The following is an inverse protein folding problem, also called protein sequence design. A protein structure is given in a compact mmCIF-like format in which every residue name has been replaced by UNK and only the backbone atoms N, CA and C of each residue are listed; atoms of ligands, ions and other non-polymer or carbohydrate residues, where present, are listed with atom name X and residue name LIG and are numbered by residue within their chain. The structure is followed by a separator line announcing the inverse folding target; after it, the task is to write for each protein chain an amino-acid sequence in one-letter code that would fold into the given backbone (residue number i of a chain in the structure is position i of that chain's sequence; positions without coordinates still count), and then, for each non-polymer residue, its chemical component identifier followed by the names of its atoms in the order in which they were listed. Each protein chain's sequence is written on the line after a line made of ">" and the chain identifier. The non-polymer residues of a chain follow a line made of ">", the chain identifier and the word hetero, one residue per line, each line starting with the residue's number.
data_IF_015710625703
#
_entry.id   IF_015710625703
#
_cell.length_a   1.000
_cell.length_b   1.000
_cell.length_c   1.000
_cell.angle_alpha   90.00
_cell.angle_beta   90.00
_cell.angle_gamma   90.00
#
_symmetry.space_group_name_H-M   'P 1'
#
loop_
_entity.id
_entity.type
_entity.pdbx_description
1 polymer ?
#
# COMPACT_ATOMS: atom_id res chain seq x y z
N UNK A 1 0.12 3.84 0.20
CA UNK A 1 0.58 4.73 -0.94
C UNK A 1 1.78 4.79 -0.82
N UNK A 2 2.45 5.89 0.02
CA UNK A 2 3.45 6.02 -0.33
C UNK A 2 4.88 5.20 0.07
N UNK A 3 4.81 3.79 1.06
CA UNK A 3 5.55 3.03 1.27
C UNK A 3 6.15 2.18 -0.02
N UNK A 4 4.76 1.75 -0.49
CA UNK A 4 4.38 0.51 -1.69
C UNK A 4 5.76 1.49 -2.58
N UNK A 5 5.08 2.67 -3.03
CA UNK A 5 5.84 3.25 -4.40
C UNK A 5 7.48 3.84 -3.78
N UNK A 6 7.87 4.06 -2.18
CA UNK A 6 9.08 4.01 -2.19
C UNK A 6 10.39 2.55 -2.36
N UNK A 7 9.35 1.81 -1.84
CA UNK A 7 10.33 0.47 -1.90
C UNK A 7 10.05 -0.62 -2.85
N UNK A 8 8.95 -0.55 -3.38
CA UNK A 8 9.02 -1.58 -4.60
C UNK A 8 8.60 -0.66 -6.00
N UNK A 9 8.70 0.55 -6.21
CA UNK A 9 8.23 1.42 -7.04
C UNK A 9 6.77 1.46 -8.03
N UNK A 10 6.12 0.54 -6.85
CA UNK A 10 4.95 0.18 -7.34
C UNK A 10 3.58 1.64 -7.17
N UNK A 11 2.76 2.38 -7.57
CA UNK A 11 1.89 3.12 -7.15
C UNK A 11 0.26 2.57 -7.05
N UNK A 12 0.41 2.38 -6.10
CA UNK A 12 -0.90 1.40 -6.26
C UNK A 12 -2.46 2.36 -5.92
N UNK A 13 -3.34 2.02 -6.18
CA UNK A 13 -4.99 3.01 -6.10
C UNK A 13 -5.04 2.81 -4.45
N UNK A 14 -5.36 3.85 -4.52
CA UNK A 14 -6.01 4.60 -2.46
C UNK A 14 -6.50 3.24 -2.21
N UNK A 15 -7.70 2.25 -2.65
CA UNK A 15 -8.58 0.93 -2.13
C UNK A 15 -7.08 -0.09 -1.90
N UNK A 16 -6.46 -0.16 -2.94
CA UNK A 16 -5.19 -1.08 -2.37
C UNK A 16 -4.32 -0.94 -1.46
N UNK A 17 -3.75 0.88 -1.63
CA UNK A 17 -3.53 1.25 -0.25
C UNK A 17 -4.05 1.25 1.42
N UNK A 18 -5.45 0.94 1.26
CA UNK A 18 -5.69 0.39 2.53
C UNK A 18 -5.32 -1.21 2.81
N UNK A 19 -5.77 -1.87 1.65
CA UNK A 19 -5.28 -3.67 2.42
C UNK A 19 -3.86 -3.22 2.85
N UNK A 20 -2.68 -2.46 2.51
CA UNK A 20 -1.31 -2.61 2.59
C UNK A 20 -1.04 -1.95 3.96
N UNK A 21 -2.28 -0.89 4.37
CA UNK A 21 -1.38 -0.55 5.57
C UNK A 21 -2.66 -1.61 6.93
N UNK A 22 -3.54 -2.10 6.59
CA UNK A 22 -3.76 -3.20 7.65
C UNK A 22 -2.66 -4.00 7.36
N UNK A 23 -2.44 -4.37 6.67
CA UNK A 23 -1.01 -5.30 6.86
C UNK A 23 0.44 -5.10 7.88
N UNK A 24 0.32 -3.70 8.20
CA UNK A 24 1.21 -3.35 9.36
C UNK A 24 0.37 -4.11 10.74
N UNK A 25 -0.63 -4.03 10.90
CA UNK A 25 -1.09 -4.45 12.29
C UNK A 25 -1.14 -6.19 11.73
N UNK A 26 -1.44 -6.85 10.80
CA UNK A 26 -1.65 -8.05 10.48
C UNK A 26 -0.96 -8.75 10.79
N UNK A 27 0.77 -8.61 9.92
CA UNK A 27 1.64 -8.94 10.08
C UNK A 27 2.75 -9.38 11.06
N UNK A 28 2.18 -8.58 12.17
CA UNK A 28 2.62 -8.70 13.32
C UNK A 28 2.38 -9.88 14.68
N UNK A 29 1.03 -10.38 13.84
CA UNK A 29 0.47 -11.35 14.49
C UNK A 29 0.49 -12.85 13.89
N UNK A 30 1.56 -12.75 12.76
CA UNK A 30 1.22 -13.97 12.13
C UNK A 30 2.82 -14.59 12.36
N UNK A 31 2.66 -16.09 12.62
CA UNK A 31 3.88 -16.67 12.40
C UNK A 31 5.16 -16.39 11.64
N UNK A 32 6.78 -16.35 12.02
CA UNK A 32 7.81 -15.85 11.28
C UNK A 32 7.63 -16.62 10.21
N UNK A 33 7.79 -16.49 8.99
CA UNK A 33 7.74 -17.22 7.80
C UNK A 33 6.61 -17.08 7.16
N UNK A 34 5.26 -17.00 7.67
CA UNK A 34 4.17 -16.86 6.93
C UNK A 34 4.01 -15.95 5.24
N UNK A 35 3.25 -16.34 4.74
CA UNK A 35 3.58 -16.28 3.09
C UNK A 35 1.94 -15.10 3.05
N UNK A 36 2.12 -13.91 2.81
CA UNK A 36 0.65 -13.13 2.76
C UNK A 36 0.40 -12.93 1.12
N UNK A 37 -0.61 -13.39 0.55
CA UNK A 37 -1.10 -12.49 -0.68
C UNK A 37 -1.66 -11.87 -0.35
N UNK A 38 -2.19 -10.61 -0.90
CA UNK A 38 -2.71 -9.45 -1.32
C UNK A 38 -2.87 -8.71 -2.97
N UNK A 39 -4.37 -8.77 -2.97
CA UNK A 39 -5.03 -8.54 -4.14
C UNK A 39 -4.64 -6.64 -4.39
N UNK A 40 -4.21 -6.46 -5.35
CA UNK A 40 -3.60 -5.29 -6.22
C UNK A 40 -4.81 -4.76 -7.13
N UNK A 41 -6.00 -4.12 -6.70
CA UNK A 41 -7.13 -3.79 -7.51
C UNK A 41 -6.98 -3.13 -8.37
N UNK A 42 -5.88 -2.29 -8.56
CA UNK A 42 -5.83 -1.03 -9.54
C UNK A 42 -4.56 -0.50 -9.07
N UNK A 43 -3.96 0.61 -10.17
CA UNK A 43 -2.80 1.04 -10.04
C UNK A 43 -3.61 3.09 -10.27
N UNK A 44 -2.66 3.54 -9.36
CA UNK A 44 -3.23 4.72 -8.38
C UNK A 44 -2.72 6.25 -9.15
N UNK A 45 -2.28 5.81 -10.91
CA UNK A 45 -2.01 7.07 -11.42
C UNK A 45 -3.03 8.26 -11.38
N UNK A 46 -4.53 7.76 -11.78
CA UNK A 46 -5.16 8.78 -11.39
C UNK A 46 -5.57 9.59 -9.87
N UNK A 47 -4.74 8.91 -8.93
CA UNK A 47 -5.17 9.44 -7.26
C UNK A 47 -3.80 9.99 -6.88
N UNK A 48 -3.24 9.94 -8.07
CA UNK A 48 -1.37 10.41 -7.42
C UNK A 48 -1.99 12.35 -7.51
N UNK A 49 -2.68 13.05 -7.37
CA UNK A 49 -3.12 13.97 -7.66
C UNK A 49 -3.22 14.55 -6.32
N UNK A 50 -4.40 13.40 -5.81
CA UNK A 50 -5.20 13.69 -4.71
C UNK A 50 -4.28 12.98 -3.39
N UNK A 51 -3.78 12.30 -3.78
CA UNK A 51 -2.49 12.06 -2.53
C UNK A 51 -1.52 12.80 -2.49
N UNK A 52 -0.67 13.65 -3.49
CA UNK A 52 -0.05 14.72 -3.14
C UNK A 52 -0.72 16.14 -2.25
N UNK A 53 -1.75 16.65 -2.38
CA UNK A 53 -2.45 17.37 -1.70
C UNK A 53 -2.26 16.85 -0.21
N UNK A 54 -2.06 15.57 0.20
CA UNK A 54 -2.47 14.80 1.83
C UNK A 54 -0.70 14.11 1.75
N UNK A 55 -0.22 14.24 1.14
CA UNK A 55 1.39 13.89 1.63
C UNK A 55 2.43 15.29 1.73
N UNK A 56 2.48 15.29 2.72
CA UNK A 56 3.49 16.17 3.29
C UNK A 56 5.13 15.12 2.97
N UNK A 57 5.76 15.80 1.63
CA UNK A 57 6.87 15.30 1.35
C UNK A 57 8.30 15.81 2.22
#
# INVERSE_FOLDING_TARGET
>A
FQRLSRLEGIIPALETSHALAYLEKLCPTLPDGAKVVVNCSGRGDKDVQTATKHLTI
#
